data_IF_868417921586
#
_entry.id   IF_868417921586
#
_cell.length_a   1.000
_cell.length_b   1.000
_cell.length_c   1.000
_cell.angle_alpha   90.00
_cell.angle_beta   90.00
_cell.angle_gamma   90.00
#
_symmetry.space_group_name_H-M   'P 1'
#
loop_
_entity.id
_entity.type
_entity.pdbx_description
1 polymer ?
#
# COMPACT_ATOMS: atom_id res chain seq x y z
N UNK A 1 10.01 -4.42 -22.02
CA UNK A 1 8.86 -3.03 -21.65
C UNK A 1 8.83 -2.20 -22.25
N UNK A 2 7.64 -1.78 -22.79
CA UNK A 2 7.08 -0.68 -23.54
C UNK A 2 7.50 0.27 -23.10
N UNK A 3 8.27 1.17 -23.49
CA UNK A 3 8.58 1.96 -23.20
C UNK A 3 7.15 2.99 -22.78
N UNK A 4 7.23 3.80 -21.44
CA UNK A 4 6.30 4.91 -21.19
C UNK A 4 5.99 5.95 -22.45
N UNK A 5 4.89 6.27 -22.72
CA UNK A 5 4.95 7.03 -24.05
C UNK A 5 4.93 8.38 -23.35
N UNK A 6 6.08 9.06 -24.16
CA UNK A 6 6.03 10.52 -23.58
C UNK A 6 6.04 11.69 -24.55
N UNK A 7 5.10 12.55 -24.63
CA UNK A 7 5.06 13.16 -25.08
C UNK A 7 5.81 14.45 -25.47
N UNK A 8 6.30 14.94 -26.01
CA UNK A 8 7.19 16.35 -26.55
C UNK A 8 6.18 17.64 -26.86
N UNK A 9 5.54 18.29 -25.81
CA UNK A 9 4.54 19.54 -26.10
C UNK A 9 5.31 20.65 -26.87
N UNK A 10 6.51 20.61 -26.14
CA UNK A 10 7.42 21.88 -27.03
C UNK A 10 7.87 21.99 -28.27
N UNK A 11 8.19 20.01 -28.78
CA UNK A 11 8.92 19.97 -30.22
C UNK A 11 10.24 21.12 -30.04
N UNK A 12 11.18 21.85 -29.23
CA UNK A 12 11.89 22.20 -29.50
C UNK A 12 13.22 21.95 -28.54
N UNK A 13 14.46 21.50 -29.41
CA UNK A 13 15.94 21.44 -28.98
C UNK A 13 16.06 22.61 -28.89
N UNK A 14 17.81 22.43 -27.83
CA UNK A 14 18.59 23.42 -27.65
C UNK A 14 19.31 24.14 -29.22
N UNK A 15 19.53 23.28 -30.01
CA UNK A 15 19.85 23.60 -31.36
C UNK A 15 18.96 24.68 -31.96
N UNK A 16 17.31 24.21 -32.08
CA UNK A 16 16.07 25.05 -32.55
C UNK A 16 16.13 26.33 -31.76
N UNK A 17 16.52 26.39 -30.66
CA UNK A 17 16.04 27.64 -29.91
C UNK A 17 17.58 28.58 -30.27
N UNK A 18 18.29 28.14 -30.09
CA UNK A 18 19.65 29.08 -30.69
C UNK A 18 19.20 29.04 -31.95
N UNK A 19 18.98 28.27 -32.91
CA UNK A 19 18.63 29.02 -34.38
C UNK A 19 17.98 30.33 -34.15
N UNK A 20 16.44 29.90 -33.53
CA UNK A 20 15.35 30.95 -33.32
C UNK A 20 15.86 32.21 -32.57
N UNK A 21 16.81 32.19 -31.61
CA UNK A 21 17.49 33.56 -31.28
C UNK A 21 18.61 34.56 -31.87
N UNK A 22 19.12 33.39 -33.03
CA UNK A 22 20.05 34.49 -34.02
C UNK A 22 19.04 35.05 -34.92
N UNK A 23 18.34 34.66 -35.24
CA UNK A 23 17.04 34.45 -36.50
C UNK A 23 16.45 36.24 -36.26
N UNK A 24 15.87 35.40 -35.02
CA UNK A 24 15.25 37.14 -33.73
C UNK A 24 16.65 38.14 -33.34
N UNK A 25 17.69 38.04 -33.36
CA UNK A 25 18.46 39.30 -33.42
C UNK A 25 18.46 39.31 -34.65
N UNK A 26 18.67 38.94 -35.61
CA UNK A 26 19.28 39.15 -36.80
C UNK A 26 18.08 40.20 -37.36
N UNK A 27 16.58 40.07 -37.19
CA UNK A 27 15.10 40.62 -37.84
C UNK A 27 15.25 41.88 -36.71
N UNK A 28 15.68 41.85 -35.55
CA UNK A 28 15.46 43.33 -34.59
C UNK A 28 16.02 44.04 -34.58
N UNK A 29 17.90 43.81 -35.13
CA UNK A 29 18.57 44.88 -34.95
C UNK A 29 19.05 44.76 -36.18
N UNK A 30 19.25 43.90 -37.15
CA UNK A 30 19.52 44.01 -38.84
C UNK A 30 21.30 43.56 -38.78
N UNK A 31 21.61 42.97 -39.86
CA UNK A 31 22.74 42.34 -39.58
C UNK A 31 24.03 43.62 -39.37
N UNK A 32 23.36 44.79 -39.59
CA UNK A 32 24.92 45.81 -39.19
C UNK A 32 25.59 46.26 -38.61
N UNK A 33 24.44 45.69 -37.25
CA UNK A 33 25.33 45.25 -35.72
C UNK A 33 26.02 44.55 -35.50
N UNK A 34 25.49 43.22 -35.82
CA UNK A 34 26.10 41.90 -35.06
C UNK A 34 26.15 40.89 -35.79
N UNK A 35 26.81 40.35 -37.05
CA UNK A 35 26.49 39.09 -37.99
C UNK A 35 27.86 38.50 -37.68
N UNK A 36 28.32 38.56 -36.42
CA UNK A 36 29.49 36.79 -36.33
C UNK A 36 28.84 36.00 -35.20
N UNK A 37 28.25 34.88 -35.47
CA UNK A 37 27.34 33.90 -35.24
C UNK A 37 28.37 32.84 -34.82
N UNK A 38 29.47 32.48 -35.13
CA UNK A 38 30.64 31.99 -35.50
C UNK A 38 30.94 30.96 -33.41
N UNK A 39 31.03 29.86 -33.78
CA UNK A 39 30.94 29.65 -32.57
C UNK A 39 32.11 30.05 -31.16
N UNK A 40 32.73 30.43 -31.76
CA UNK A 40 34.08 30.87 -30.69
C UNK A 40 33.63 32.86 -30.44
N UNK A 41 32.76 33.11 -31.13
CA UNK A 41 32.52 34.92 -30.44
C UNK A 41 31.76 34.10 -29.51
N UNK A 42 32.28 35.36 -28.16
CA UNK A 42 31.43 35.67 -26.50
C UNK A 42 29.71 35.72 -27.00
N UNK A 43 29.36 36.80 -28.22
CA UNK A 43 28.15 36.57 -28.05
C UNK A 43 27.29 35.23 -28.45
N UNK A 44 27.92 34.63 -29.64
CA UNK A 44 27.42 32.94 -29.74
C UNK A 44 27.18 32.10 -28.39
N UNK A 45 28.34 32.79 -27.64
CA UNK A 45 28.47 31.92 -26.11
C UNK A 45 27.80 32.47 -25.40
N UNK A 46 27.11 33.78 -24.82
CA UNK A 46 25.62 34.09 -24.30
C UNK A 46 24.30 33.53 -25.02
N UNK A 47 24.44 33.53 -26.43
CA UNK A 47 23.15 32.94 -26.75
C UNK A 47 22.71 31.22 -26.49
N UNK A 48 24.02 30.80 -26.89
CA UNK A 48 23.92 29.12 -26.34
C UNK A 48 23.87 28.96 -24.91
N UNK A 49 24.36 29.78 -23.83
CA UNK A 49 23.80 29.56 -22.14
C UNK A 49 22.41 30.14 -22.19
N UNK A 50 21.73 31.10 -22.96
CA UNK A 50 20.42 31.12 -22.41
C UNK A 50 19.27 30.29 -22.92
N UNK A 51 19.87 29.44 -24.30
CA UNK A 51 19.12 28.86 -24.95
C UNK A 51 19.58 27.24 -23.91
N UNK A 52 20.14 26.84 -23.43
CA UNK A 52 20.63 25.59 -22.49
C UNK A 52 19.43 25.87 -21.18
N UNK A 53 19.29 27.52 -20.84
CA UNK A 53 18.57 27.69 -19.68
C UNK A 53 17.03 27.52 -20.50
N UNK A 54 16.76 27.96 -21.28
CA UNK A 54 15.40 27.83 -22.14
C UNK A 54 15.23 26.24 -22.49
N UNK A 55 15.36 25.27 -22.89
CA UNK A 55 15.92 23.80 -23.14
C UNK A 55 15.42 23.36 -21.82
N UNK A 56 16.15 23.88 -20.94
CA UNK A 56 16.04 23.08 -19.65
C UNK A 56 14.66 23.47 -19.27
N UNK A 57 13.92 24.79 -18.76
CA UNK A 57 12.28 25.13 -18.90
C UNK A 57 11.57 24.53 -19.56
N UNK A 58 12.09 23.96 -21.00
CA UNK A 58 11.25 23.82 -21.55
C UNK A 58 10.90 21.80 -21.29
N UNK A 59 11.94 21.33 -20.76
CA UNK A 59 12.42 19.93 -20.28
C UNK A 59 11.11 19.96 -18.95
N UNK A 60 11.54 20.65 -18.09
CA UNK A 60 10.37 20.91 -16.96
C UNK A 60 9.13 20.92 -17.41
N UNK A 61 8.61 21.89 -18.13
CA UNK A 61 7.02 22.22 -19.47
C UNK A 61 6.61 21.07 -19.21
N UNK A 62 7.85 20.02 -20.22
CA UNK A 62 6.69 18.68 -20.60
C UNK A 62 7.10 17.77 -20.23
N UNK A 63 7.89 17.72 -18.73
CA UNK A 63 7.58 16.60 -17.93
C UNK A 63 6.65 17.00 -16.97
N UNK A 64 6.34 18.40 -16.70
CA UNK A 64 5.31 18.65 -15.61
C UNK A 64 4.10 18.63 -16.58
N UNK A 65 3.95 18.41 -17.78
CA UNK A 65 2.62 18.19 -18.40
C UNK A 65 2.25 16.89 -19.20
N UNK A 66 3.22 16.36 -19.37
CA UNK A 66 3.29 14.59 -19.06
C UNK A 66 2.68 13.95 -17.41
N UNK A 67 3.50 14.55 -16.06
CA UNK A 67 3.02 14.24 -14.89
C UNK A 67 1.64 14.63 -14.73
N UNK A 68 0.69 15.39 -15.69
CA UNK A 68 -0.56 15.57 -15.38
C UNK A 68 -1.62 14.60 -15.93
N UNK A 69 -1.02 13.44 -16.57
CA UNK A 69 -2.16 12.66 -17.50
C UNK A 69 -1.48 11.21 -16.70
N UNK A 70 -2.73 10.68 -16.70
CA UNK A 70 -2.55 9.14 -16.03
C UNK A 70 -1.55 8.28 -16.94
N UNK A 71 -1.43 8.38 -18.07
CA UNK A 71 -0.88 7.78 -19.03
C UNK A 71 -0.06 7.97 -19.17
N UNK A 72 0.89 9.13 -18.80
CA UNK A 72 2.45 9.85 -19.72
C UNK A 72 2.76 9.89 -17.74
N UNK A 73 2.08 10.28 -16.60
CA UNK A 73 2.88 10.00 -15.59
C UNK A 73 3.52 9.09 -14.99
N UNK A 74 5.08 9.62 -14.98
CA UNK A 74 5.85 8.59 -14.19
C UNK A 74 6.53 8.35 -13.07
N UNK A 75 6.07 9.24 -12.06
CA UNK A 75 5.90 9.89 -11.04
C UNK A 75 5.30 8.96 -9.93
N UNK A 76 5.54 7.96 -9.20
CA UNK A 76 4.43 7.18 -8.20
C UNK A 76 3.13 8.27 -7.18
N UNK A 77 4.12 9.43 -6.89
CA UNK A 77 3.41 9.90 -6.20
C UNK A 77 2.10 10.70 -6.49
N UNK A 78 2.85 11.33 -7.87
CA UNK A 78 1.83 11.90 -9.07
C UNK A 78 0.49 11.01 -8.94
N UNK A 79 1.18 10.19 -9.71
CA UNK A 79 -0.03 8.71 -10.01
C UNK A 79 -1.48 8.44 -8.74
N UNK A 80 -0.64 8.23 -7.64
CA UNK A 80 -1.48 8.38 -6.13
C UNK A 80 -2.15 9.74 -5.66
N UNK A 81 -1.54 10.66 -6.37
CA UNK A 81 -3.29 11.94 -6.02
C UNK A 81 -3.86 12.04 -7.01
N UNK A 82 -3.67 11.23 -8.59
CA UNK A 82 -4.44 11.65 -10.09
C UNK A 82 -5.75 10.47 -9.27
N UNK A 83 -5.63 9.08 -8.39
CA UNK A 83 -6.12 8.61 -8.32
C UNK A 83 -6.83 8.64 -7.57
N UNK A 84 -6.75 9.53 -6.31
CA UNK A 84 -7.81 9.59 -4.96
C UNK A 84 -9.07 10.74 -5.71
N UNK A 85 -8.55 10.98 -6.90
CA UNK A 85 -9.94 12.44 -7.65
C UNK A 85 -11.25 11.15 -8.30
N UNK A 86 -10.63 9.84 -8.53
CA UNK A 86 -11.45 8.60 -9.17
C UNK A 86 -11.33 7.82 -8.18
N UNK A 87 -11.42 7.80 -6.87
CA UNK A 87 -11.38 7.34 -5.75
C UNK A 87 -10.80 6.21 -5.45
N UNK A 88 -9.53 5.81 -6.21
CA UNK A 88 -8.53 4.53 -6.32
C UNK A 88 -7.79 4.77 -5.64
N UNK A 89 -7.63 3.88 -4.78
CA UNK A 89 -6.80 3.61 -3.64
C UNK A 89 -5.35 2.64 -4.18
N UNK A 90 -4.81 2.79 -4.66
CA UNK A 90 -3.29 1.80 -5.20
C UNK A 90 -3.07 1.56 -3.94
N UNK A 91 -2.33 -0.08 -4.27
CA UNK A 91 -2.35 -1.51 -3.42
C UNK A 91 -1.17 -1.16 -2.99
N UNK A 92 -1.00 -0.75 -1.44
CA UNK A 92 0.37 -0.70 -0.75
C UNK A 92 0.95 -2.41 -0.57
N UNK A 93 1.94 -2.77 0.21
CA UNK A 93 2.90 -3.53 0.17
C UNK A 93 1.43 -4.51 0.95
N UNK A 94 1.65 -5.77 1.16
CA UNK A 94 0.69 -6.66 2.01
C UNK A 94 1.66 -7.88 2.38
N UNK A 95 1.11 -8.22 3.76
CA UNK A 95 1.83 -9.23 4.60
C UNK A 95 1.34 -10.05 4.72
N UNK A 96 2.05 -11.28 3.93
CA UNK A 96 1.73 -12.70 3.92
C UNK A 96 0.67 -13.44 5.20
N UNK A 97 0.14 -14.55 5.03
CA UNK A 97 -0.82 -14.81 6.49
C UNK A 97 -0.56 -15.98 6.51
N UNK A 98 -0.98 -16.74 7.11
CA UNK A 98 -0.69 -18.47 7.64
C UNK A 98 -1.29 -19.05 8.99
N UNK A 99 -2.15 -19.78 9.05
CA UNK A 99 -2.73 -20.51 9.62
C UNK A 99 -0.98 -21.32 10.65
N UNK A 100 -1.18 -21.33 11.09
CA UNK A 100 0.44 -22.00 12.70
C UNK A 100 -0.24 -23.37 13.76
N UNK A 101 0.14 -24.12 13.48
CA UNK A 101 -0.50 -25.38 14.35
C UNK A 101 0.92 -25.18 15.98
N UNK A 102 0.44 -24.44 17.13
CA UNK A 102 1.06 -24.69 18.01
C UNK A 102 0.80 -26.07 18.88
N UNK A 103 1.84 -26.95 19.09
CA UNK A 103 1.85 -28.23 19.99
C UNK A 103 2.46 -28.27 21.10
N UNK A 104 2.37 -28.99 21.99
CA UNK A 104 3.25 -29.10 23.50
C UNK A 104 3.32 -30.72 23.40
N UNK A 105 4.60 -31.25 24.08
CA UNK A 105 4.69 -32.74 23.48
C UNK A 105 4.52 -33.65 24.80
N UNK A 106 3.40 -33.32 25.28
CA UNK A 106 2.57 -34.14 26.49
C UNK A 106 1.24 -33.41 27.02
N UNK A 107 0.20 -33.64 27.05
CA UNK A 107 -0.93 -33.32 27.31
C UNK A 107 -0.75 -32.31 29.21
N UNK A 108 -1.59 -31.38 29.27
CA UNK A 108 -0.95 -30.26 29.81
C UNK A 108 -2.73 -30.42 30.79
N UNK A 109 -2.45 -30.51 32.12
CA UNK A 109 -3.62 -30.38 32.85
C UNK A 109 -4.40 -28.97 33.34
N UNK A 110 -3.71 -28.14 33.00
CA UNK A 110 -4.39 -26.79 32.73
C UNK A 110 -4.32 -26.01 31.23
N UNK A 111 -5.28 -25.50 30.60
CA UNK A 111 -5.09 -24.38 29.70
C UNK A 111 -4.02 -24.04 29.58
N UNK A 112 -2.98 -23.85 28.01
CA UNK A 112 -1.55 -23.30 28.27
C UNK A 112 -2.19 -22.58 26.46
N UNK A 113 -1.46 -20.74 27.14
CA UNK A 113 -2.03 -20.08 26.36
C UNK A 113 -0.44 -19.23 25.70
N UNK A 114 -0.88 -18.93 24.52
CA UNK A 114 0.03 -17.96 23.66
C UNK A 114 -0.46 -16.75 23.38
N UNK A 115 0.19 -15.61 24.09
CA UNK A 115 -1.25 -14.23 23.87
C UNK A 115 -1.21 -13.88 22.60
N UNK A 116 -1.53 -13.10 21.75
CA UNK A 116 -1.74 -12.54 20.65
C UNK A 116 -0.69 -11.85 20.81
N UNK A 117 -0.12 -11.33 19.24
CA UNK A 117 1.01 -11.04 18.92
C UNK A 117 2.48 -11.18 19.24
N UNK A 118 2.03 -12.65 19.76
CA UNK A 118 3.47 -13.75 19.98
C UNK A 118 4.38 -13.94 18.63
N UNK A 119 5.85 -13.09 18.80
CA UNK A 119 6.93 -13.62 17.85
C UNK A 119 7.11 -15.09 17.34
N UNK A 120 7.04 -15.39 16.57
CA UNK A 120 7.31 -16.89 16.22
C UNK A 120 8.11 -15.95 14.28
N UNK A 121 9.19 -17.13 14.47
CA UNK A 121 10.19 -16.94 12.80
C UNK A 121 10.28 -17.94 11.76
N UNK A 122 11.32 -17.38 10.98
CA UNK A 122 12.01 -18.92 10.10
C UNK A 122 13.35 -18.77 10.52
N UNK A 123 13.82 -19.56 9.72
CA UNK A 123 15.15 -19.89 10.05
C UNK A 123 15.92 -18.49 9.58
N UNK A 124 15.75 -17.90 8.80
CA UNK A 124 15.97 -16.86 7.53
C UNK A 124 16.11 -15.85 8.14
N UNK A 125 15.10 -15.73 9.69
CA UNK A 125 14.93 -14.12 10.38
C UNK A 125 13.77 -13.58 10.30
N UNK A 126 12.77 -14.23 9.04
CA UNK A 126 11.24 -13.71 8.98
C UNK A 126 10.40 -13.60 9.94
N UNK A 127 10.09 -12.60 10.34
CA UNK A 127 9.09 -12.84 12.22
C UNK A 127 7.69 -12.87 11.54
N UNK A 128 6.94 -13.31 12.22
CA UNK A 128 5.09 -13.66 11.93
C UNK A 128 4.98 -13.36 13.51
N UNK A 129 3.46 -12.55 13.62
CA UNK A 129 2.83 -12.71 14.61
C UNK A 129 1.88 -13.29 14.77
N UNK A 130 1.00 -13.61 15.76
CA UNK A 130 -0.37 -14.23 16.31
C UNK A 130 -1.42 -12.84 15.82
N UNK A 131 -2.51 -13.62 15.24
CA UNK A 131 -3.59 -12.32 15.08
C UNK A 131 -3.89 -12.59 16.65
N UNK A 132 -4.29 -13.99 16.86
CA UNK A 132 -4.70 -14.00 18.55
C UNK A 132 -4.51 -14.40 19.26
N UNK A 133 -4.63 -14.39 20.46
CA UNK A 133 -4.16 -15.56 21.53
C UNK A 133 -4.41 -17.36 20.82
N UNK A 134 -3.92 -17.95 21.26
CA UNK A 134 -3.52 -19.56 21.13
C UNK A 134 -3.68 -20.16 22.18
N UNK A 135 -4.73 -20.58 22.48
CA UNK A 135 -5.51 -21.41 23.77
C UNK A 135 -4.99 -22.88 23.60
N UNK A 136 -4.31 -23.35 24.33
CA UNK A 136 -4.26 -25.05 24.17
C UNK A 136 -5.29 -25.61 25.20
N UNK A 137 -6.10 -26.33 24.98
CA UNK A 137 -6.99 -26.53 26.24
C UNK A 137 -6.63 -27.69 26.76
N UNK A 138 -6.83 -27.82 28.19
CA UNK A 138 -6.46 -28.87 29.21
C UNK A 138 -7.06 -29.79 28.59
N UNK A 139 -6.27 -31.14 28.67
CA UNK A 139 -6.09 -32.40 27.81
C UNK A 139 -5.51 -32.61 26.12
N UNK A 140 -5.74 -31.17 25.41
CA UNK A 140 -5.33 -31.42 24.39
C UNK A 140 -3.63 -31.12 23.96
N UNK A 141 -3.20 -31.73 22.95
CA UNK A 141 -1.93 -31.56 22.34
C UNK A 141 -1.99 -30.70 21.36
N UNK A 142 -2.62 -29.77 20.95
CA UNK A 142 -2.54 -28.87 19.60
C UNK A 142 -3.37 -27.79 19.75
N UNK A 143 -3.25 -26.87 19.29
CA UNK A 143 -4.46 -25.54 18.97
C UNK A 143 -3.38 -25.19 17.30
N UNK A 144 -4.30 -24.51 16.89
CA UNK A 144 -4.38 -23.70 15.49
C UNK A 144 -4.58 -22.17 15.67
N UNK A 145 -3.78 -21.18 15.34
CA UNK A 145 -3.67 -19.97 15.38
C UNK A 145 -3.49 -19.29 13.83
N UNK A 146 -4.12 -17.87 13.14
CA UNK A 146 -3.48 -17.35 12.82
C UNK A 146 -2.68 -16.20 12.71
N UNK A 147 -1.22 -16.03 11.90
CA UNK A 147 -0.75 -15.50 11.94
C UNK A 147 0.24 -14.36 10.49
N UNK A 148 1.13 -13.80 10.78
CA UNK A 148 0.55 -12.18 9.84
C UNK A 148 2.01 -12.48 10.06
N UNK A 149 2.57 -11.98 8.73
CA UNK A 149 3.96 -11.72 8.70
C UNK A 149 4.05 -10.41 9.04
N UNK A 150 5.71 -10.23 9.48
CA UNK A 150 5.82 -8.45 10.01
C UNK A 150 6.03 -8.63 11.31
N UNK A 151 6.59 -6.87 11.88
CA UNK A 151 6.70 -6.61 13.41
C UNK A 151 5.80 -5.44 13.55
N UNK A 152 4.92 -5.90 14.46
CA UNK A 152 4.58 -4.54 14.78
C UNK A 152 5.30 -3.84 15.95
N UNK A 153 5.05 -2.45 16.24
CA UNK A 153 5.97 -1.47 16.07
C UNK A 153 4.90 -0.42 17.32
N UNK A 154 5.34 0.32 18.22
CA UNK A 154 4.23 1.65 18.89
C UNK A 154 5.51 2.40 19.13
N UNK A 155 5.19 4.02 18.42
CA UNK A 155 6.07 5.31 18.72
C UNK A 155 5.43 6.33 18.91
N UNK A 156 6.01 7.31 19.80
CA UNK A 156 5.31 8.58 19.40
C UNK A 156 6.32 9.14 18.34
N UNK A 157 5.52 9.26 17.02
CA UNK A 157 5.61 9.91 15.70
C UNK A 157 5.87 11.71 16.08
N UNK A 158 5.09 12.27 16.98
CA UNK A 158 5.50 13.83 17.07
C UNK A 158 3.99 14.44 17.76
N UNK A 159 4.14 15.68 18.52
CA UNK A 159 3.22 16.35 19.23
C UNK A 159 2.18 17.29 18.66
N UNK A 160 1.36 17.21 18.88
CA UNK A 160 0.07 18.30 18.50
C UNK A 160 0.49 19.79 18.25
N UNK A 161 0.21 21.16 17.37
CA UNK A 161 0.46 22.14 17.78
C UNK A 161 -0.74 23.04 17.68
N UNK A 162 -1.70 21.97 17.80
CA UNK A 162 -3.35 22.57 17.93
C UNK A 162 -3.89 23.34 16.23
N UNK A 163 -3.20 23.12 15.22
CA UNK A 163 -3.57 23.85 14.21
C UNK A 163 -4.18 22.88 13.23
N UNK A 164 -4.90 23.07 12.34
CA UNK A 164 -5.62 22.05 10.74
C UNK A 164 -4.81 21.26 10.34
N UNK A 165 -5.00 20.27 9.84
CA UNK A 165 -4.39 19.25 8.62
C UNK A 165 -3.06 19.33 9.44
N UNK A 166 -3.42 18.76 10.19
CA UNK A 166 -1.46 18.34 10.86
C UNK A 166 -1.30 16.66 10.14
N UNK A 167 -0.10 16.76 9.79
CA UNK A 167 0.38 15.44 8.59
C UNK A 167 1.47 15.19 9.71
N UNK A 168 1.40 14.17 10.02
CA UNK A 168 3.02 13.29 10.85
C UNK A 168 3.02 11.77 10.73
N UNK A 169 4.40 11.98 10.23
CA UNK A 169 4.92 10.63 9.27
C UNK A 169 5.48 9.83 10.45
N UNK A 170 5.23 8.09 9.83
CA UNK A 170 6.09 6.97 10.71
C UNK A 170 7.38 6.97 10.41
N UNK A 171 8.33 7.30 11.42
CA UNK A 171 9.87 6.70 10.95
C UNK A 171 10.01 6.01 10.19
N UNK A 172 9.27 4.59 10.11
CA UNK A 172 10.05 3.71 9.69
C UNK A 172 9.43 3.54 8.21
N UNK A 173 10.49 3.08 7.48
CA UNK A 173 9.74 2.56 6.04
C UNK A 173 9.53 0.92 5.97
N UNK A 174 8.35 0.75 4.50
CA UNK A 174 8.10 -0.62 4.87
C UNK A 174 6.46 -0.88 5.25
N UNK A 175 5.94 -0.02 6.08
CA UNK A 175 4.74 0.37 6.26
C UNK A 175 3.83 -0.41 5.75
N UNK A 176 3.31 -1.45 6.41
CA UNK A 176 2.00 -2.39 5.60
C UNK A 176 0.96 -2.25 5.98
N UNK A 177 0.33 -1.84 7.71
CA UNK A 177 -0.79 -1.49 8.23
C UNK A 177 -0.35 -0.68 9.22
N UNK A 178 -1.50 0.47 9.52
CA UNK A 178 -1.58 1.47 10.74
C UNK A 178 -2.75 0.83 11.37
N UNK A 179 -2.03 -0.05 12.28
CA UNK A 179 -3.50 -0.40 13.18
C UNK A 179 -4.11 0.60 14.07
N UNK A 180 -3.76 1.46 15.07
CA UNK A 180 -4.22 2.52 16.22
C UNK A 180 -3.19 3.36 16.00
N UNK A 181 -4.41 4.63 15.89
CA UNK A 181 -3.39 5.93 16.57
C UNK A 181 -4.36 6.36 18.01
N UNK A 182 -3.21 6.39 19.31
CA UNK A 182 -3.54 6.91 20.27
C UNK A 182 -3.21 8.29 20.71
N UNK A 183 -3.95 9.03 21.25
CA UNK A 183 -3.80 10.60 21.47
C UNK A 183 -3.94 10.59 23.26
N UNK A 184 -3.43 11.01 24.10
CA UNK A 184 -3.74 11.01 25.55
C UNK A 184 -4.25 9.60 25.61
N UNK A 185 -4.20 8.98 25.43
CA UNK A 185 -4.00 7.59 26.09
C UNK A 185 -5.82 7.17 25.67
N UNK A 186 -6.51 8.02 24.68
CA UNK A 186 -7.33 7.56 23.88
C UNK A 186 -7.33 6.99 22.82
N UNK A 187 -7.76 6.35 22.52
CA UNK A 187 -8.11 5.63 20.84
C UNK A 187 -9.15 6.18 19.63
N UNK A 188 -8.08 6.94 18.53
CA UNK A 188 -8.94 7.69 17.69
C UNK A 188 -9.37 6.63 16.62
N UNK A 189 -10.59 6.62 16.20
CA UNK A 189 -11.08 5.68 14.87
C UNK A 189 -10.34 5.95 13.43
N UNK A 190 -10.02 5.42 12.75
CA UNK A 190 -9.94 6.03 11.23
C UNK A 190 -10.86 6.33 10.11
N UNK A 191 -11.20 6.68 9.43
CA UNK A 191 -11.62 7.32 8.61
C UNK A 191 -11.33 7.93 7.04
N UNK A 192 -11.54 7.23 6.05
CA UNK A 192 -11.67 7.50 4.78
C UNK A 192 -11.96 8.82 4.31
N UNK A 193 -12.35 9.08 4.48
CA UNK A 193 -12.70 10.75 4.66
C UNK A 193 -13.26 11.38 6.31
N UNK A 194 -13.43 12.95 6.08
CA UNK A 194 -13.84 13.62 7.01
C UNK A 194 -15.33 14.20 6.65
N UNK A 195 -15.82 14.30 5.62
CA UNK A 195 -16.98 14.31 5.37
C UNK A 195 -18.08 14.68 6.04
N UNK A 196 -18.28 13.21 6.70
CA UNK A 196 -19.89 12.75 7.53
C UNK A 196 -19.47 12.58 8.36
N UNK A 197 -18.54 13.88 9.04
CA UNK A 197 -17.89 13.60 10.75
C UNK A 197 -18.36 14.65 11.34
N UNK A 198 -18.39 15.21 12.35
CA UNK A 198 -18.70 16.58 13.41
C UNK A 198 -17.11 16.80 14.03
N UNK A 199 -17.63 17.83 14.68
CA UNK A 199 -16.29 19.08 15.48
C UNK A 199 -15.67 18.05 16.69
N UNK A 200 -16.87 16.88 17.08
CA UNK A 200 -16.17 16.22 18.46
C UNK A 200 -15.69 15.28 17.87
N UNK A 201 -16.20 14.68 16.68
CA UNK A 201 -15.15 13.25 16.11
C UNK A 201 -14.19 12.90 16.22
N UNK A 202 -13.21 11.92 16.82
CA UNK A 202 -11.74 11.70 16.99
C UNK A 202 -11.64 10.76 15.69
N UNK A 203 -11.50 11.42 14.91
CA UNK A 203 -11.00 10.72 13.81
C UNK A 203 -9.52 11.38 13.05
N UNK A 204 -9.22 9.93 12.57
CA UNK A 204 -8.05 10.31 11.47
C UNK A 204 -7.81 9.53 10.45
N UNK A 205 -7.12 10.61 9.31
CA UNK A 205 -6.92 9.44 8.16
C UNK A 205 -5.58 9.22 7.70
N UNK A 206 -5.31 7.61 6.94
CA UNK A 206 -3.53 7.47 6.44
C UNK A 206 -3.22 7.37 5.10
N UNK A 207 -2.15 8.09 5.12
CA UNK A 207 -2.29 7.67 3.68
C UNK A 207 -0.67 7.00 3.66
N UNK A 208 -0.50 6.29 2.69
CA UNK A 208 1.13 5.61 2.34
C UNK A 208 1.98 6.10 1.42
N UNK A 209 2.83 6.57 1.54
CA UNK A 209 3.23 7.40 0.14
C UNK A 209 4.61 6.26 -0.23
N UNK A 210 4.82 6.79 -1.79
CA UNK A 210 5.78 6.36 -2.60
C UNK A 210 7.11 5.52 -2.02
N UNK A 211 7.40 6.07 -1.07
CA UNK A 211 8.25 5.47 -0.21
C UNK A 211 7.77 4.43 1.18
N UNK A 212 7.10 3.96 1.08
CA UNK A 212 6.15 3.19 1.84
C UNK A 212 6.23 3.89 3.24
N UNK A 213 6.18 4.98 3.87
CA UNK A 213 6.24 5.56 4.82
C UNK A 213 4.61 5.63 4.87
N UNK A 214 4.16 5.90 6.46
CA UNK A 214 2.85 5.97 6.70
C UNK A 214 2.70 7.49 7.33
N UNK A 215 1.65 8.24 7.19
CA UNK A 215 1.49 9.32 7.33
C UNK A 215 -0.43 9.08 7.80
N UNK A 216 -0.27 10.34 9.26
CA UNK A 216 -1.30 10.31 9.93
C UNK A 216 -1.67 11.44 9.39
N UNK A 217 -2.98 12.02 9.06
CA UNK A 217 -3.53 13.37 8.90
C UNK A 217 -4.67 13.56 9.65
N UNK A 218 -4.88 14.64 10.36
CA UNK A 218 -5.97 14.68 10.79
C UNK A 218 -6.82 16.32 10.46
N UNK A 219 -7.83 16.39 10.78
CA UNK A 219 -9.02 16.84 10.29
C UNK A 219 -8.49 18.69 10.57
N UNK A 220 -9.89 19.41 10.01
CA UNK A 220 -10.41 20.87 10.18
C UNK A 220 -10.62 21.28 11.34
N UNK A 221 -11.12 20.66 12.55
CA UNK A 221 -11.98 21.09 13.80
C UNK A 221 -13.35 21.44 12.98
N UNK A 222 -13.66 20.93 12.08
CA UNK A 222 -15.41 20.96 11.50
C UNK A 222 -15.92 19.45 11.61
N UNK A 223 -15.03 19.04 10.62
CA UNK A 223 -15.56 17.89 10.26
C UNK A 223 -14.25 16.66 10.88
N UNK A 224 -14.35 16.48 11.83
CA UNK A 224 -13.43 16.08 12.93
C UNK A 224 -12.61 16.57 14.02
N UNK A 225 -12.60 16.72 14.88
CA UNK A 225 -11.76 16.91 15.53
C UNK A 225 -10.03 17.41 16.18
N UNK A 226 -9.66 18.35 16.47
CA UNK A 226 -8.45 18.55 16.46
C UNK A 226 -7.63 17.79 17.51
N UNK A 227 -6.16 17.28 17.35
CA UNK A 227 -6.01 17.22 19.04
C UNK A 227 -4.77 18.42 19.52
N UNK A 228 -5.24 18.41 20.59
CA UNK A 228 -5.14 19.74 21.33
C UNK A 228 -3.43 19.90 21.32
N UNK A 229 -3.34 21.39 21.62
CA UNK A 229 -1.74 21.53 21.21
C UNK A 229 -1.13 21.02 22.76
N UNK A 230 0.20 20.72 22.17
CA UNK A 230 1.06 19.45 23.41
C UNK A 230 0.52 18.65 23.76
N UNK A 231 -0.55 17.68 23.15
CA UNK A 231 -0.93 16.37 23.25
C UNK A 231 0.11 15.55 22.43
N UNK A 232 0.82 14.51 22.91
CA UNK A 232 1.81 13.00 22.09
C UNK A 232 0.64 12.33 21.12
N UNK A 233 1.23 11.85 20.05
CA UNK A 233 0.36 11.39 18.88
C UNK A 233 1.29 9.85 18.93
N UNK A 234 0.69 8.93 19.96
CA UNK A 234 1.34 7.09 19.43
C UNK A 234 0.46 6.84 18.31
N UNK A 235 1.43 6.19 17.55
CA UNK A 235 0.79 5.08 16.56
C UNK A 235 0.89 3.94 16.86
N UNK A 236 0.21 2.52 16.74
CA UNK A 236 0.87 1.19 16.65
C UNK A 236 0.30 0.94 15.20
N UNK A 237 1.40 0.37 14.74
CA UNK A 237 1.93 -0.09 12.78
C UNK A 237 2.56 -1.33 12.84
N UNK A 238 2.56 -1.78 11.71
CA UNK A 238 2.83 -3.00 11.12
C UNK A 238 4.05 -2.76 10.05
N UNK A 239 5.60 -3.56 10.24
CA UNK A 239 6.42 -3.07 9.33
C UNK A 239 6.62 -4.95 9.04
N UNK A 240 6.20 -4.89 6.82
CA UNK A 240 6.52 -6.36 6.53
C UNK A 240 7.08 -6.41 5.39
N UNK A 241 8.13 -7.40 5.04
CA UNK A 241 8.77 -7.70 3.93
C UNK A 241 7.56 -8.05 2.63
N UNK A 242 6.15 -7.95 2.33
CA UNK A 242 5.74 -8.07 1.79
C UNK A 242 5.96 -9.52 0.94
N UNK A 243 6.52 -9.80 -0.85
CA UNK A 243 6.65 -11.23 -1.35
C UNK A 243 7.04 -11.80 -0.44
N UNK A 244 8.58 -11.64 0.20
CA UNK A 244 9.06 -12.52 0.93
C UNK A 244 8.49 -13.41 2.17
N UNK A 245 7.23 -12.51 2.55
CA UNK A 245 7.14 -13.24 3.38
C UNK A 245 5.75 -14.60 3.33
N UNK A 246 6.11 -14.12 1.99
CA UNK A 246 5.17 -15.74 1.23
C UNK A 246 6.65 -17.22 1.63
N UNK A 247 6.03 -17.58 2.51
CA UNK A 247 7.28 -18.91 3.05
C UNK A 247 6.47 -20.43 2.63
N UNK A 248 7.29 -21.78 2.45
CA UNK A 248 7.09 -22.99 2.19
C UNK A 248 6.42 -23.35 3.08
N UNK A 249 5.64 -24.19 3.27
CA UNK A 249 5.81 -25.49 4.74
C UNK A 249 6.63 -25.70 5.41
N UNK A 250 6.71 -25.78 6.83
CA UNK A 250 7.16 -26.15 7.68
C UNK A 250 8.47 -25.51 7.64
N UNK A 251 8.28 -24.01 7.27
CA UNK A 251 9.37 -23.28 7.67
C UNK A 251 9.60 -22.59 8.65
N UNK A 252 8.61 -22.01 9.20
CA UNK A 252 8.13 -21.29 10.33
C UNK A 252 8.15 -22.05 11.99
N UNK A 253 9.55 -22.15 12.45
CA UNK A 253 9.88 -23.43 13.31
C UNK A 253 9.91 -22.75 14.76
N UNK A 254 10.43 -21.37 15.11
CA UNK A 254 11.39 -20.75 15.40
C UNK A 254 10.28 -19.77 16.97
N UNK A 255 10.03 -20.47 18.28
CA UNK A 255 8.97 -19.61 19.03
C UNK A 255 9.94 -18.55 19.49
N UNK A 256 9.69 -17.04 19.51
CA UNK A 256 10.79 -16.26 20.47
C UNK A 256 9.77 -15.94 21.70
N UNK A 257 8.57 -15.69 21.96
CA UNK A 257 7.68 -15.89 23.10
C UNK A 257 7.72 -17.18 24.09
N UNK A 258 7.18 -17.02 24.63
CA UNK A 258 6.89 -18.04 26.21
C UNK A 258 4.92 -18.75 26.45
N UNK A 259 5.11 -19.35 25.91
CA UNK A 259 3.35 -19.54 26.21
C UNK A 259 3.52 -19.90 27.67
N UNK A 260 2.72 -19.97 28.20
CA UNK A 260 2.22 -20.03 29.87
C UNK A 260 1.36 -21.57 30.32
N UNK A 261 1.23 -21.51 30.99
CA UNK A 261 0.30 -22.28 31.78
C UNK A 261 -0.99 -21.26 32.73
N UNK A 262 -2.10 -21.97 33.07
CA UNK A 262 -2.88 -21.31 34.33
C UNK A 262 -2.25 -20.97 35.53
N UNK A 263 -1.13 -21.54 36.10
CA UNK A 263 -0.24 -21.30 36.94
C UNK A 263 0.54 -20.08 36.66
N UNK A 264 1.01 -19.74 35.62
CA UNK A 264 2.07 -18.80 34.89
C UNK A 264 3.77 -19.88 34.65
N UNK A 265 3.38 -21.06 35.11
CA UNK A 265 4.67 -21.50 34.69
C UNK A 265 4.63 -21.36 32.83
N UNK A 266 6.02 -21.63 32.54
CA UNK A 266 6.22 -21.55 31.32
C UNK A 266 6.29 -23.02 30.75
N UNK A 267 5.72 -23.05 29.64
CA UNK A 267 5.81 -24.70 28.86
C UNK A 267 6.13 -24.29 27.41
N UNK A 268 7.10 -25.37 27.22
CA UNK A 268 7.66 -25.18 25.63
C UNK A 268 6.78 -25.77 24.62
N UNK A 269 6.52 -25.27 24.06
CA UNK A 269 5.83 -25.28 22.47
C UNK A 269 6.76 -25.31 21.58
N UNK A 270 5.84 -26.24 20.94
CA UNK A 270 6.30 -26.46 19.09
C UNK A 270 5.34 -25.78 18.11
N UNK A 271 6.04 -25.11 17.25
CA UNK A 271 5.02 -24.37 16.11
C UNK A 271 5.82 -24.76 14.95
N UNK A 272 4.44 -24.94 14.20
CA UNK A 272 4.97 -25.56 12.47
C UNK A 272 3.56 -24.41 11.81
N UNK A 273 3.91 -24.42 10.35
CA UNK A 273 3.22 -23.84 9.59
C UNK A 273 3.33 -24.68 8.99
N UNK A 274 1.53 -25.91 8.35
CA UNK A 274 1.45 -27.01 7.80
C UNK A 274 0.99 -26.16 6.29
N UNK A 275 0.77 -25.36 5.97
CA UNK A 275 0.12 -25.05 4.81
C UNK A 275 1.44 -23.74 3.98
N UNK A 276 1.90 -23.28 2.80
CA UNK A 276 2.59 -21.93 2.57
C UNK A 276 1.68 -20.76 3.20
N UNK A 277 2.69 -19.78 3.58
CA UNK A 277 2.26 -18.61 3.90
C UNK A 277 1.68 -17.62 2.83
N UNK A 278 1.28 -17.11 2.39
CA UNK A 278 0.36 -16.39 0.80
C UNK A 278 -0.15 -15.06 1.51
N UNK A 279 -0.23 -14.51 0.56
CA UNK A 279 -0.74 -13.14 0.22
C UNK A 279 0.23 -11.85 0.51
N UNK A 280 1.34 -12.17 0.55
CA UNK A 280 2.34 -10.72 0.75
C UNK A 280 2.89 -10.42 -0.69
N UNK A 281 2.68 -9.23 -1.11
CA UNK A 281 2.84 -8.68 -2.20
C UNK A 281 3.24 -7.12 -1.90
N UNK A 282 4.42 -6.91 -3.15
CA UNK A 282 4.89 -5.62 -3.35
C UNK A 282 3.63 -4.72 -3.37
N UNK A 283 4.02 -3.34 -3.45
CA UNK A 283 3.44 -2.11 -3.71
C UNK A 283 2.99 -1.90 -5.36
N UNK A 284 1.96 -1.57 -5.58
CA UNK A 284 1.45 -2.10 -6.60
C UNK A 284 2.25 -1.27 -7.55
N UNK A 285 2.50 -1.60 -9.08
CA UNK A 285 3.35 -1.10 -9.95
C UNK A 285 2.68 -0.12 -10.81
N UNK A 286 3.46 1.41 -11.06
CA UNK A 286 3.05 2.37 -11.98
C UNK A 286 2.02 1.52 -13.54
N UNK A 287 2.51 0.64 -13.78
CA UNK A 287 1.79 -0.19 -14.82
C UNK A 287 0.56 -0.50 -14.22
N UNK A 288 0.01 -0.99 -13.54
CA UNK A 288 -1.21 -1.77 -12.63
C UNK A 288 -1.91 -0.79 -12.38
N UNK A 289 -1.63 0.74 -11.74
CA UNK A 289 -2.08 1.54 -11.30
C UNK A 289 -3.05 2.02 -12.67
N UNK A 290 -2.42 2.47 -13.56
CA UNK A 290 -2.59 3.06 -14.94
C UNK A 290 -3.73 1.86 -15.38
N UNK A 291 -3.62 0.76 -15.13
CA UNK A 291 -4.43 -0.29 -16.14
C UNK A 291 -5.78 -0.59 -14.71
N UNK A 292 -5.66 -0.39 -13.36
CA UNK A 292 -6.41 -0.74 -13.03
C UNK A 292 -7.30 0.34 -12.20
N UNK A 293 -6.74 1.71 -12.14
CA UNK A 293 -7.58 2.74 -11.60
C UNK A 293 -8.84 3.11 -12.31
N UNK A 294 -8.53 3.26 -13.66
CA UNK A 294 -10.32 3.12 -14.98
C UNK A 294 -10.93 2.37 -14.38
N UNK A 295 -10.67 1.05 -14.27
CA UNK A 295 -11.53 0.08 -14.44
C UNK A 295 -12.48 -0.20 -13.18
N UNK A 296 -11.82 0.76 -12.07
CA UNK A 296 -12.26 0.25 -10.68
C UNK A 296 -13.02 1.78 -10.40
N UNK A 297 -13.21 2.66 -10.68
CA UNK A 297 -13.85 3.77 -11.38
C UNK A 297 -15.13 3.36 -12.16
N UNK A 298 -14.87 2.29 -13.02
CA UNK A 298 -16.23 2.21 -13.66
C UNK A 298 -16.92 1.33 -12.61
N UNK A 299 -16.53 0.90 -11.79
CA UNK A 299 -17.45 -0.26 -10.74
C UNK A 299 -18.55 0.30 -9.91
N UNK A 300 -17.99 1.85 -9.48
CA UNK A 300 -18.95 2.87 -8.98
C UNK A 300 -19.16 2.32 -7.42
N UNK A 301 -18.17 1.86 -7.06
CA UNK A 301 -17.82 1.12 -5.36
C UNK A 301 -18.95 -0.01 -5.43
N UNK A 302 -19.46 -0.36 -6.17
CA UNK A 302 -20.28 -2.07 -6.17
C UNK A 302 -19.81 -3.02 -7.17
N UNK A 303 -20.38 -4.02 -6.35
CA UNK A 303 -20.31 -5.41 -7.51
C UNK A 303 -21.59 -5.80 -8.39
N UNK A 304 -22.06 -5.63 -9.51
CA UNK A 304 -22.55 -5.63 -10.19
C UNK A 304 -22.71 -7.27 -11.27
N UNK A 305 -21.79 -6.87 -12.10
CA UNK A 305 -21.21 -7.63 -13.07
C UNK A 305 -20.03 -8.80 -12.46
N UNK A 306 -20.11 -9.52 -13.61
CA UNK A 306 -18.51 -10.48 -13.34
C UNK A 306 -17.36 -10.07 -13.13
N UNK A 307 -17.47 -8.88 -14.46
CA UNK A 307 -15.95 -7.87 -14.03
C UNK A 307 -15.99 -7.30 -12.93
N UNK A 308 -17.03 -6.38 -12.51
CA UNK A 308 -16.40 -6.17 -10.92
C UNK A 308 -15.87 -6.92 -10.14
N UNK A 309 -16.73 -8.07 -9.16
CA UNK A 309 -16.38 -9.06 -8.77
C UNK A 309 -14.70 -9.37 -8.99
N UNK A 310 -14.72 -9.77 -10.48
CA UNK A 310 -13.18 -10.05 -10.64
C UNK A 310 -11.97 -8.58 -10.54
N UNK A 311 -12.46 -7.31 -10.42
CA UNK A 311 -11.92 -6.03 -10.09
C UNK A 311 -11.79 -5.97 -8.65
N UNK A 312 -12.82 -6.33 -7.85
CA UNK A 312 -12.57 -5.87 -6.44
C UNK A 312 -12.19 -7.08 -5.76
N UNK A 313 -12.07 -8.43 -6.41
CA UNK A 313 -10.95 -9.18 -5.91
C UNK A 313 -9.84 -9.22 -6.14
N UNK A 314 -9.60 -8.73 -7.30
CA UNK A 314 -8.42 -8.28 -7.76
C UNK A 314 -7.58 -6.68 -6.61
N UNK A 315 -8.47 -6.51 -6.58
CA UNK A 315 -8.11 -4.81 -5.25
C UNK A 315 -8.24 -5.22 -4.20
N UNK A 316 -8.15 -6.65 -3.57
CA UNK A 316 -7.76 -7.06 -2.71
C UNK A 316 -6.24 -7.52 -2.50
N UNK A 317 -5.65 -6.89 -1.01
CA UNK A 317 -4.59 -7.29 -0.75
C UNK A 317 -4.52 -8.90 -0.83
N UNK A 318 -2.88 -9.09 -1.67
CA UNK A 318 -2.39 -10.77 -1.65
C UNK A 318 -2.70 -11.13 -2.99
N UNK A 319 -4.41 -10.83 -3.28
CA UNK A 319 -4.85 -11.40 -4.64
C UNK A 319 -4.08 -10.90 -5.95
N UNK A 320 -3.49 -11.77 -7.02
CA UNK A 320 -2.58 -11.52 -8.01
C UNK A 320 -3.66 -11.69 -9.34
N UNK A 321 -4.62 -12.53 -9.23
CA UNK A 321 -5.69 -12.89 -10.57
C UNK A 321 -6.71 -13.46 -9.76
N UNK A 322 -7.67 -12.96 -10.47
CA UNK A 322 -9.11 -12.97 -10.17
C UNK A 322 -9.89 -13.62 -11.42
N UNK A 323 -11.08 -14.61 -11.67
CA UNK A 323 -11.84 -14.82 -12.57
C UNK A 323 -13.10 -15.01 -12.05
N UNK A 324 -14.29 -14.53 -12.39
CA UNK A 324 -15.71 -14.85 -12.01
C UNK A 324 -16.22 -15.71 -12.89
N UNK A 325 -17.37 -16.30 -12.48
CA UNK A 325 -17.79 -17.60 -13.18
C UNK A 325 -19.43 -17.58 -12.84
N UNK A 326 -20.50 -16.79 -13.80
CA UNK A 326 -21.63 -17.01 -13.39
C UNK A 326 -21.93 -18.57 -13.79
N UNK A 327 -23.08 -19.30 -12.57
CA UNK A 327 -23.78 -20.64 -12.41
C UNK A 327 -24.69 -20.33 -12.54
N UNK A 328 -25.90 -20.89 -13.19
CA UNK A 328 -27.26 -20.79 -13.19
C UNK A 328 -27.42 -22.49 -12.46
N UNK A 329 -28.12 -21.97 -11.60
CA UNK A 329 -28.50 -23.49 -10.77
C UNK A 329 -30.12 -23.57 -10.96
N UNK A 330 -30.80 -24.59 -11.60
CA UNK A 330 -32.08 -24.44 -11.68
C UNK A 330 -32.52 -24.54 -10.27
N UNK A 331 -33.25 -23.29 -9.98
CA UNK A 331 -34.18 -23.07 -8.89
C UNK A 331 -33.29 -22.59 -7.54
N UNK A 332 -32.54 -22.76 -7.72
CA UNK A 332 -31.64 -21.99 -6.51
C UNK A 332 -30.88 -20.50 -6.87
N UNK A 333 -31.18 -19.56 -7.86
CA UNK A 333 -30.56 -18.60 -7.82
C UNK A 333 -29.24 -18.71 -8.62
N UNK A 334 -28.75 -17.05 -8.98
CA UNK A 334 -27.58 -17.08 -9.45
C UNK A 334 -26.25 -17.44 -8.78
N UNK A 335 -25.49 -17.99 -9.04
CA UNK A 335 -24.26 -17.99 -8.32
C UNK A 335 -22.98 -17.73 -8.96
N UNK A 336 -22.34 -17.19 -8.23
CA UNK A 336 -21.18 -16.61 -8.69
C UNK A 336 -19.81 -17.12 -7.74
N UNK A 337 -19.32 -17.54 -9.05
CA UNK A 337 -17.76 -18.42 -8.46
C UNK A 337 -16.85 -17.82 -8.74
N UNK A 338 -15.84 -17.13 -7.84
CA UNK A 338 -14.82 -16.69 -8.16
C UNK A 338 -13.69 -17.75 -8.08
N UNK A 339 -12.81 -17.50 -9.08
CA UNK A 339 -11.04 -18.33 -9.01
C UNK A 339 -9.80 -17.40 -8.80
N UNK A 340 -9.64 -17.80 -7.94
CA UNK A 340 -8.20 -16.78 -7.25
C UNK A 340 -6.81 -17.27 -7.23
N UNK A 341 -5.88 -16.72 -7.42
CA UNK A 341 -4.65 -17.15 -7.15
C UNK A 341 -4.18 -15.62 -6.49
N UNK A 342 -3.29 -15.77 -5.69
CA UNK A 342 -2.22 -15.04 -4.81
C UNK A 342 -0.65 -15.05 -5.67
N UNK A 343 -0.38 -14.05 -5.14
CA UNK A 343 1.05 -13.88 -5.45
C UNK A 343 2.02 -15.17 -4.91
N UNK A 344 3.05 -14.86 -5.39
CA UNK A 344 3.90 -16.68 -4.94
C UNK A 344 5.19 -15.85 -4.61
N UNK A 345 6.23 -16.48 -4.22
CA UNK A 345 7.12 -16.49 -3.88
C UNK A 345 7.98 -15.63 -4.64
N UNK A 346 8.31 -15.48 -5.64
CA UNK A 346 9.19 -14.69 -6.30
C UNK A 346 7.67 -13.36 -7.09
N UNK A 347 9.03 -12.39 -7.38
CA UNK A 347 8.00 -11.42 -8.67
C UNK A 347 7.70 -12.28 -9.81
N UNK A 348 6.25 -11.43 -10.05
CA UNK A 348 5.48 -11.85 -11.26
C UNK A 348 4.96 -13.91 -11.21
N UNK A 349 5.36 -14.58 -10.05
CA UNK A 349 5.23 -15.79 -9.68
C UNK A 349 3.40 -15.82 -9.32
N UNK A 350 2.46 -16.64 -8.92
CA UNK A 350 1.22 -17.14 -8.61
C UNK A 350 1.45 -18.04 -7.85
N UNK A 351 0.27 -18.44 -6.84
CA UNK A 351 0.20 -19.74 -6.56
C UNK A 351 -1.34 -19.61 -5.79
N UNK A 352 -1.42 -21.30 -4.86
CA UNK A 352 -3.08 -21.13 -5.03
C UNK A 352 -2.90 -20.34 -3.27
N UNK A 353 -4.11 -19.29 -3.19
CA UNK A 353 -4.34 -18.63 -2.06
C UNK A 353 -4.66 -20.00 -0.82
N UNK A 354 -4.72 -19.50 0.53
CA UNK A 354 -4.46 -20.70 1.44
C UNK A 354 -6.24 -20.28 2.06
N UNK A 355 -6.22 -21.10 2.60
CA UNK A 355 -7.83 -21.25 3.21
C UNK A 355 -8.38 -19.96 4.22
N UNK A 356 -6.78 -19.01 4.65
CA UNK A 356 -6.68 -17.66 5.32
C UNK A 356 -7.37 -16.34 4.40
N UNK A 357 -6.48 -16.81 3.14
CA UNK A 357 -6.79 -15.91 2.42
C UNK A 357 -8.18 -15.50 1.74
N UNK A 358 -8.85 -16.71 1.61
CA UNK A 358 -9.63 -17.07 0.61
C UNK A 358 -11.04 -16.55 1.78
N UNK A 359 -11.27 -16.50 2.96
CA UNK A 359 -11.94 -16.50 3.82
C UNK A 359 -11.38 -14.75 4.29
N UNK A 360 -10.71 -14.19 4.26
CA UNK A 360 -10.64 -12.74 4.42
C UNK A 360 -11.34 -12.05 3.17
N UNK A 361 -10.51 -12.69 2.01
CA UNK A 361 -11.46 -12.53 0.74
C UNK A 361 -13.06 -12.26 0.35
N UNK A 362 -13.48 -13.39 0.73
CA UNK A 362 -14.80 -13.43 0.82
C UNK A 362 -15.53 -12.15 2.19
N UNK A 363 -15.03 -11.92 3.11
CA UNK A 363 -15.59 -11.08 4.30
C UNK A 363 -15.62 -9.97 3.78
N UNK A 364 -14.80 -9.64 2.76
CA UNK A 364 -14.22 -7.97 2.11
C UNK A 364 -15.38 -7.86 0.76
N UNK A 365 -15.39 -8.79 0.01
CA UNK A 365 -16.67 -9.14 -0.77
C UNK A 365 -17.88 -9.05 -0.26
N UNK A 366 -18.25 -9.39 0.67
CA UNK A 366 -19.88 -9.03 1.14
C UNK A 366 -19.81 -7.87 1.79
N UNK A 367 -19.12 -6.73 1.82
CA UNK A 367 -19.29 -5.30 1.75
C UNK A 367 -19.99 -4.78 0.18
N UNK A 368 -19.50 -5.16 -0.84
CA UNK A 368 -19.56 -4.32 -2.29
C UNK A 368 -20.46 -5.55 -2.57
N UNK A 369 -21.19 -6.51 -2.79
CA UNK A 369 -21.77 -7.39 -3.42
C UNK A 369 -23.49 -6.54 -2.80
N UNK A 370 -24.22 -7.26 -3.94
CA UNK A 370 -25.65 -6.82 -4.27
C UNK A 370 -26.49 -7.65 -2.87
N UNK A 371 -27.60 -6.77 -2.20
CA UNK A 371 -28.25 -7.53 -1.24
C UNK A 371 -28.83 -8.23 -1.85
N UNK A 372 -29.24 -8.72 -2.98
CA UNK A 372 -29.53 -10.26 -3.62
C UNK A 372 -28.72 -11.33 -3.83
N UNK A 373 -27.54 -10.87 -3.64
CA UNK A 373 -26.46 -12.16 -3.97
C UNK A 373 -25.59 -13.02 -3.02
#
# INVERSE_FOLDING_TARGET
>A
MAGLKRFTYTNKDHADIVEDCIERIKQAYGSEYWNDFEEDNAGRMLIEAFAYIADLLLFYLDHQANESYLDTAAERQNLINMCKLVGYTPKNAVSAQVAIKISISEPHSSDVALPAKSQISTNSGLIFETLNDAVIKAGDLFTSVNAVEGETFTENIGVSDGTKYQEFYISRSGVVEIQEVVINNEAWNYADSFVEYSEEDKIYTTEIDAWQRGKIIFSDGKNGAIPSNGEYISVTYRVGNGIKGNVAPNTIINVRDIAKDAEGNTIQIKVVNEDWASGGSEPESIASIKLRAPRFFMTQDRCVTQQDYETFAMNYGGIAKAKAVVRERSGEGNFIRIYVLSYGQKINTVAVPNETLKNSLLEYLDNYKMLTD
#
